data_IF_043074879279
#
_entry.id   IF_043074879279
#
_cell.length_a   1.000
_cell.length_b   1.000
_cell.length_c   1.000
_cell.angle_alpha   90.00
_cell.angle_beta   90.00
_cell.angle_gamma   90.00
#
_symmetry.space_group_name_H-M   'P 1'
#
loop_
_entity.id
_entity.type
_entity.pdbx_description
1 polymer ?
#
# COMPACT_ATOMS: atom_id res chain seq x y z
N UNK A 1 -3.38 -38.38 3.32
CA UNK A 1 -2.38 -37.86 2.28
C UNK A 1 -3.20 -36.54 1.95
N UNK A 2 -2.87 -35.16 2.45
CA UNK A 2 -4.03 -34.39 2.09
C UNK A 2 -3.06 -33.74 0.44
N UNK A 3 -4.23 -33.85 -0.40
CA UNK A 3 -4.34 -33.48 -2.22
C UNK A 3 -3.51 -32.13 -1.45
N UNK A 4 -2.56 -31.97 -2.22
CA UNK A 4 -1.89 -30.31 -2.78
C UNK A 4 -2.68 -29.53 -4.22
N UNK A 5 -3.75 -29.09 -3.60
CA UNK A 5 -4.65 -28.10 -4.67
C UNK A 5 -3.24 -27.65 -5.08
N UNK A 6 -2.92 -28.06 -7.16
CA UNK A 6 -2.03 -27.49 -7.19
C UNK A 6 -2.65 -26.17 -8.34
N UNK A 7 -2.89 -25.16 -7.69
CA UNK A 7 -2.54 -23.72 -8.38
C UNK A 7 -1.91 -23.73 -8.94
N UNK A 8 -1.87 -24.24 -10.44
CA UNK A 8 -0.63 -23.71 -11.17
C UNK A 8 -0.77 -22.24 -11.51
N UNK A 9 0.11 -21.57 -11.31
CA UNK A 9 0.63 -20.57 -10.81
C UNK A 9 0.68 -20.03 -12.83
N UNK A 10 -0.15 -18.78 -13.01
CA UNK A 10 -0.44 -18.51 -14.43
C UNK A 10 0.56 -17.45 -14.83
N UNK A 11 1.30 -17.44 -15.54
CA UNK A 11 2.59 -16.26 -15.83
C UNK A 11 1.69 -15.81 -17.19
N UNK A 12 1.54 -14.47 -16.78
CA UNK A 12 1.26 -13.80 -17.97
C UNK A 12 2.30 -12.55 -18.21
N UNK A 13 2.42 -12.18 -19.77
CA UNK A 13 3.46 -11.29 -20.05
C UNK A 13 2.67 -9.80 -19.58
N UNK A 14 3.84 -8.62 -19.42
CA UNK A 14 3.77 -7.97 -18.66
C UNK A 14 2.97 -6.87 -19.53
N UNK A 15 3.28 -6.72 -20.66
CA UNK A 15 3.21 -5.84 -21.45
C UNK A 15 1.44 -6.17 -21.81
N UNK A 16 1.21 -7.26 -21.92
CA UNK A 16 -0.08 -7.31 -22.27
C UNK A 16 -1.20 -7.04 -21.04
N UNK A 17 -0.51 -7.66 -19.68
CA UNK A 17 -1.37 -6.94 -18.24
C UNK A 17 -1.53 -5.83 -18.91
N UNK A 18 -0.34 -4.89 -19.03
CA UNK A 18 -0.61 -3.41 -18.64
C UNK A 18 -1.45 -2.87 -19.86
N UNK A 19 -1.62 -3.41 -20.93
CA UNK A 19 -2.57 -2.98 -22.07
C UNK A 19 -4.35 -3.18 -21.80
N UNK A 20 -4.68 -4.69 -21.11
CA UNK A 20 -5.32 -5.32 -20.20
C UNK A 20 -5.96 -4.32 -19.69
N UNK A 21 -5.32 -3.83 -18.33
CA UNK A 21 -5.86 -2.85 -17.30
C UNK A 21 -5.81 -1.49 -17.92
N UNK A 22 -5.26 -0.90 -19.14
CA UNK A 22 -5.07 0.21 -19.64
C UNK A 22 -6.62 0.03 -19.84
N UNK A 23 -7.00 -0.66 -20.83
CA UNK A 23 -8.43 -0.95 -21.27
C UNK A 23 -9.49 -0.88 -20.56
N UNK A 24 -9.42 -1.72 -19.32
CA UNK A 24 -10.31 -2.03 -18.37
C UNK A 24 -10.62 -0.15 -17.46
N UNK A 25 -9.48 0.47 -17.11
CA UNK A 25 -9.91 1.32 -16.50
C UNK A 25 -10.33 2.83 -17.39
N UNK A 26 -9.68 3.00 -18.91
CA UNK A 26 -10.62 3.35 -20.01
C UNK A 26 -11.84 3.31 -20.42
N UNK A 27 -12.37 2.11 -19.64
CA UNK A 27 -13.98 1.81 -20.18
C UNK A 27 -14.45 2.43 -18.50
N UNK A 28 -13.33 2.60 -17.80
CA UNK A 28 -14.43 2.95 -16.72
C UNK A 28 -14.11 5.16 -16.72
N UNK A 29 -13.67 5.57 -17.59
CA UNK A 29 -14.08 7.11 -17.95
C UNK A 29 -12.41 7.53 -17.06
N UNK A 30 -11.31 6.56 -17.32
CA UNK A 30 -10.06 7.21 -17.13
C UNK A 30 -9.57 7.49 -18.00
N UNK A 31 -8.73 9.01 -18.69
CA UNK A 31 -8.17 9.27 -19.58
C UNK A 31 -6.93 8.28 -19.60
N UNK A 32 -6.76 8.01 -20.87
CA UNK A 32 -4.96 7.46 -21.48
C UNK A 32 -3.72 7.45 -20.54
N UNK A 33 -3.33 8.62 -19.90
CA UNK A 33 -2.60 8.99 -19.04
C UNK A 33 -2.70 7.76 -17.99
N UNK A 34 -4.05 8.47 -17.33
CA UNK A 34 -4.16 8.23 -15.93
C UNK A 34 -4.43 6.28 -15.89
N UNK A 35 -4.38 5.63 -17.09
CA UNK A 35 -4.99 4.37 -17.04
C UNK A 35 -4.01 3.33 -17.57
N UNK A 36 -3.02 3.89 -17.86
CA UNK A 36 -1.48 3.49 -18.14
C UNK A 36 -0.95 3.78 -17.24
N UNK A 37 -0.58 5.11 -16.82
CA UNK A 37 -0.29 4.84 -15.35
C UNK A 37 -0.58 3.96 -14.17
N UNK A 38 -1.63 3.74 -13.72
CA UNK A 38 -2.46 2.68 -13.03
C UNK A 38 -1.65 1.92 -13.30
N UNK A 39 -1.85 1.08 -14.54
CA UNK A 39 -1.67 -0.24 -15.13
C UNK A 39 0.15 -0.86 -15.20
N UNK A 40 0.80 0.39 -15.35
CA UNK A 40 2.11 0.29 -15.29
C UNK A 40 2.83 0.08 -13.99
N UNK A 41 2.48 0.79 -12.80
CA UNK A 41 2.23 0.64 -11.31
C UNK A 41 1.80 -0.50 -10.94
N UNK A 42 0.62 -1.08 -11.03
CA UNK A 42 -0.03 -2.21 -10.50
C UNK A 42 0.67 -3.10 -11.28
N UNK A 43 1.74 -3.65 -12.44
CA UNK A 43 2.47 -4.46 -12.76
C UNK A 43 3.78 -4.12 -12.50
N UNK A 44 4.11 -3.33 -12.29
CA UNK A 44 5.59 -2.81 -11.41
C UNK A 44 5.32 -3.28 -9.83
N UNK A 45 4.36 -3.78 -9.67
CA UNK A 45 4.33 -4.02 -7.63
C UNK A 45 4.29 -5.56 -7.82
N UNK A 46 3.75 -6.26 -8.63
CA UNK A 46 4.04 -7.70 -9.30
C UNK A 46 5.58 -8.09 -9.59
N UNK A 47 5.86 -7.10 -10.19
CA UNK A 47 7.45 -7.38 -10.93
C UNK A 47 8.65 -7.39 -9.57
N UNK A 48 7.87 -6.27 -8.76
CA UNK A 48 8.85 -6.23 -7.34
C UNK A 48 8.66 -7.15 -6.37
N UNK A 49 7.57 -8.14 -6.62
CA UNK A 49 7.21 -9.01 -5.53
C UNK A 49 5.76 -8.25 -4.35
N UNK A 50 5.87 -7.67 -4.35
CA UNK A 50 4.55 -6.70 -3.99
C UNK A 50 2.99 -7.51 -4.62
N UNK A 51 2.25 -8.34 -4.02
CA UNK A 51 1.53 -8.58 -4.91
C UNK A 51 -0.11 -8.30 -4.72
N UNK A 52 0.53 -8.13 -2.86
CA UNK A 52 -0.90 -7.17 -2.63
C UNK A 52 -1.17 -5.78 -2.99
N UNK A 53 0.18 -5.32 -3.68
CA UNK A 53 -0.23 -4.13 -4.22
C UNK A 53 -0.01 -3.57 -6.08
N UNK A 54 -0.47 -5.26 -6.39
CA UNK A 54 -0.37 -5.59 -8.06
C UNK A 54 -1.70 -5.38 -8.86
N UNK A 55 -1.58 -6.30 -9.25
CA UNK A 55 -2.93 -6.54 -10.11
C UNK A 55 -3.78 -6.64 -9.95
N UNK A 56 -4.45 -7.58 -8.39
CA UNK A 56 -4.79 -8.14 -7.89
C UNK A 56 -5.89 -7.08 -7.73
N UNK A 57 -5.66 -5.52 -6.90
CA UNK A 57 -6.42 -4.21 -6.99
C UNK A 57 -6.91 -3.71 -7.64
N UNK A 58 -7.29 -4.43 -9.12
CA UNK A 58 -8.17 -3.74 -10.15
C UNK A 58 -9.21 -4.11 -10.00
N UNK A 59 -10.05 -4.85 -9.67
CA UNK A 59 -11.59 -5.03 -9.49
C UNK A 59 -11.76 -4.68 -8.27
N UNK A 60 -10.97 -4.38 -7.14
CA UNK A 60 -11.34 -3.23 -5.85
C UNK A 60 -11.22 -1.97 -6.29
N UNK A 61 -10.07 -1.42 -7.09
CA UNK A 61 -9.99 -0.03 -7.77
C UNK A 61 -11.76 0.12 -8.30
N UNK A 62 -12.11 -0.70 -9.56
CA UNK A 62 -12.91 -0.51 -10.34
C UNK A 62 -14.23 -0.48 -8.89
N UNK A 63 -14.78 -0.99 -7.95
CA UNK A 63 -15.61 -1.27 -7.06
C UNK A 63 -15.45 -0.07 -6.60
N UNK A 64 -14.34 0.51 -5.77
CA UNK A 64 -14.38 2.00 -5.31
C UNK A 64 -14.82 3.49 -6.66
N UNK A 65 -14.89 3.02 -7.80
CA UNK A 65 -15.00 3.95 -8.30
C UNK A 65 -16.56 3.98 -8.61
N UNK A 66 -16.97 2.81 -8.55
CA UNK A 66 -18.81 2.58 -8.82
C UNK A 66 -19.30 2.97 -7.49
N UNK A 67 -18.95 3.02 -6.89
CA UNK A 67 -18.99 3.21 -4.87
C UNK A 67 -19.51 4.78 -5.40
N UNK A 68 -18.77 5.38 -6.19
CA UNK A 68 -18.08 6.93 -5.70
C UNK A 68 -17.24 7.60 -4.61
N UNK A 69 -16.39 6.33 -4.40
CA UNK A 69 -14.93 6.92 -3.22
C UNK A 69 -13.70 6.63 -4.40
N UNK A 70 -13.97 6.88 -5.45
CA UNK A 70 -12.08 6.81 -6.13
C UNK A 70 -12.79 7.65 -7.70
N UNK A 71 -12.29 8.74 -8.15
CA UNK A 71 -12.86 9.50 -9.07
C UNK A 71 -11.58 9.57 -10.46
N UNK A 72 -12.13 9.18 -11.50
CA UNK A 72 -11.11 9.32 -12.70
C UNK A 72 -10.77 10.87 -13.03
N UNK A 73 -10.15 10.97 -13.47
CA UNK A 73 -8.79 12.20 -14.19
C UNK A 73 -8.92 13.62 -12.96
N UNK A 74 -9.01 12.82 -11.66
CA UNK A 74 -8.61 14.01 -10.44
C UNK A 74 -7.64 14.86 -10.60
N UNK A 75 -7.24 15.74 -10.87
CA UNK A 75 -5.69 16.29 -10.76
C UNK A 75 -5.83 17.29 -9.35
N UNK A 76 -4.22 16.70 -8.54
CA UNK A 76 -3.99 16.91 -7.23
C UNK A 76 -3.89 18.79 -7.27
N UNK A 77 -4.24 19.03 -6.03
CA UNK A 77 -4.69 20.66 -6.09
C UNK A 77 -3.94 20.75 -5.23
N UNK A 78 -2.65 22.10 -5.50
CA UNK A 78 -2.19 22.44 -4.31
C UNK A 78 -3.08 23.80 -2.90
N UNK A 79 -2.97 23.46 -2.19
CA UNK A 79 -3.98 23.94 -1.17
C UNK A 79 -3.55 24.40 0.00
N UNK A 80 -2.18 24.29 0.28
CA UNK A 80 -1.04 25.08 0.89
C UNK A 80 0.35 25.80 0.06
N UNK A 81 0.45 26.09 0.61
CA UNK A 81 2.11 26.70 -0.52
C UNK A 81 3.19 27.54 0.49
N UNK A 82 3.72 27.04 1.32
CA UNK A 82 4.69 27.62 2.29
C UNK A 82 6.25 27.67 2.02
N UNK A 83 6.79 27.50 0.85
CA UNK A 83 8.28 27.71 0.65
C UNK A 83 8.35 26.07 0.38
N UNK A 84 9.60 25.84 1.62
CA UNK A 84 9.77 24.38 1.37
C UNK A 84 8.58 23.48 1.73
N UNK A 85 7.43 23.72 2.90
CA UNK A 85 6.24 22.64 2.89
C UNK A 85 5.12 23.09 1.68
N UNK A 86 4.62 22.45 1.24
CA UNK A 86 3.58 22.34 0.77
C UNK A 86 2.58 21.08 1.13
N UNK A 87 1.12 21.36 0.77
CA UNK A 87 0.33 20.55 1.23
C UNK A 87 -0.96 19.87 -0.33
N UNK A 88 -0.87 18.88 -0.97
CA UNK A 88 -2.05 18.47 -1.97
C UNK A 88 -2.98 18.09 -1.35
N UNK A 89 -4.31 18.41 -2.28
CA UNK A 89 -5.54 17.29 -2.12
C UNK A 89 -5.67 16.94 -3.23
N UNK A 90 -5.76 15.69 -3.39
CA UNK A 90 -6.04 14.54 -4.45
C UNK A 90 -7.74 14.70 -4.85
N UNK A 91 -8.16 15.10 -3.81
CA UNK A 91 -9.60 15.26 -4.05
C UNK A 91 -10.57 13.88 -4.52
N UNK A 92 -9.49 12.83 -3.72
CA UNK A 92 -10.56 11.28 -4.22
C UNK A 92 -9.94 10.83 -5.38
N UNK A 93 -8.67 11.39 -5.92
CA UNK A 93 -7.97 10.44 -7.14
C UNK A 93 -7.21 9.39 -7.32
N UNK A 94 -7.11 9.06 -8.12
CA UNK A 94 -6.46 7.68 -7.91
C UNK A 94 -4.81 7.67 -7.64
N UNK A 95 -4.09 7.20 -6.37
CA UNK A 95 -2.89 7.21 -5.68
C UNK A 95 -1.74 7.12 -6.74
N UNK A 96 -1.70 6.83 -7.87
CA UNK A 96 -0.55 6.60 -8.37
C UNK A 96 -0.61 7.93 -9.23
N UNK A 97 -1.58 8.68 -10.05
CA UNK A 97 -1.39 9.85 -9.96
C UNK A 97 -1.03 10.87 -8.74
N UNK A 98 -2.05 10.77 -7.96
CA UNK A 98 -1.17 12.09 -6.76
C UNK A 98 -0.03 11.47 -6.20
N UNK A 99 0.59 10.55 -5.74
CA UNK A 99 1.81 10.36 -5.26
C UNK A 99 3.05 10.61 -6.22
N UNK A 100 2.66 10.07 -7.61
CA UNK A 100 3.46 10.94 -8.47
C UNK A 100 3.56 12.60 -8.15
N UNK A 101 2.41 13.02 -8.52
CA UNK A 101 2.46 14.76 -8.32
C UNK A 101 3.08 15.51 -7.14
N UNK A 102 2.64 14.61 -5.58
CA UNK A 102 3.32 15.32 -4.94
C UNK A 102 4.84 14.49 -4.13
N UNK A 103 5.34 13.39 -4.95
CA UNK A 103 7.08 13.57 -5.32
C UNK A 103 7.56 14.30 -5.80
N UNK A 104 6.99 14.65 -6.68
CA UNK A 104 7.07 15.53 -7.82
C UNK A 104 7.10 17.43 -7.33
N UNK A 105 6.75 17.86 -6.95
CA UNK A 105 6.29 18.65 -5.62
C UNK A 105 7.83 18.66 -4.78
N UNK A 106 8.04 17.61 -4.16
CA UNK A 106 8.64 17.91 -2.87
C UNK A 106 9.94 17.74 -3.52
N UNK A 107 10.10 17.19 -4.64
CA UNK A 107 11.62 17.34 -5.51
C UNK A 107 11.80 18.66 -6.00
N UNK A 108 11.09 19.51 -6.35
CA UNK A 108 11.43 20.70 -6.88
C UNK A 108 11.28 21.98 -6.08
N UNK A 109 10.49 21.50 -4.65
CA UNK A 109 11.03 22.11 -3.55
C UNK A 109 12.51 22.00 -2.88
N UNK A 110 12.95 20.40 -2.97
CA UNK A 110 14.03 20.58 -2.17
C UNK A 110 15.46 20.66 -3.08
N UNK A 111 15.02 20.78 -4.40
CA UNK A 111 15.74 21.26 -5.22
C UNK A 111 16.47 23.01 -5.05
N UNK A 112 15.52 23.39 -4.81
CA UNK A 112 14.93 24.88 -4.26
C UNK A 112 15.65 25.61 -2.90
N UNK A 113 14.93 24.75 -2.27
CA UNK A 113 15.42 25.00 -0.55
C UNK A 113 16.60 24.20 0.25
N UNK A 114 16.62 23.55 -0.33
CA UNK A 114 18.04 22.24 0.24
C UNK A 114 17.03 21.03 1.11
N UNK A 115 15.45 21.02 1.20
CA UNK A 115 14.64 20.04 2.01
C UNK A 115 13.64 20.03 1.79
N UNK A 116 12.68 19.33 1.74
CA UNK A 116 11.31 20.21 1.63
C UNK A 116 10.29 19.01 2.34
N UNK A 117 8.90 19.26 2.89
CA UNK A 117 7.87 18.46 3.26
C UNK A 117 6.67 18.51 2.69
N UNK A 118 6.28 17.42 2.14
CA UNK A 118 4.90 17.66 1.16
C UNK A 118 3.67 16.56 1.88
N UNK A 119 2.77 17.39 2.23
CA UNK A 119 1.23 16.84 2.66
C UNK A 119 0.46 16.47 1.67
N UNK A 120 -0.03 14.96 1.77
CA UNK A 120 -0.70 14.89 0.94
C UNK A 120 -2.34 13.89 0.83
N UNK A 121 -3.54 14.76 0.69
CA UNK A 121 -4.80 14.26 1.05
C UNK A 121 -5.59 13.95 0.53
N UNK A 122 -6.84 13.61 0.87
CA UNK A 122 -7.60 12.80 -0.20
C UNK A 122 -7.19 11.87 -1.22
N UNK A 123 -6.23 11.32 -0.76
CA UNK A 123 -6.14 10.52 -1.99
C UNK A 123 -6.43 9.00 -2.52
N UNK A 124 -6.57 8.43 -3.28
CA UNK A 124 -6.75 7.36 -3.39
C UNK A 124 -5.48 6.16 -2.77
N UNK A 125 -5.90 4.56 -3.02
CA UNK A 125 -4.43 4.09 -2.58
C UNK A 125 -3.29 4.07 -3.46
N UNK A 126 -2.30 4.69 -2.41
CA UNK A 126 -0.83 5.04 -2.99
C UNK A 126 -0.23 3.84 -3.91
N UNK A 127 -0.46 2.34 -3.86
CA UNK A 127 0.12 1.49 -4.45
C UNK A 127 1.16 1.04 -3.57
N UNK A 128 2.37 0.77 -3.85
CA UNK A 128 3.58 0.13 -3.60
C UNK A 128 4.55 1.59 -3.01
N UNK A 129 4.70 1.61 -1.73
CA UNK A 129 5.37 3.07 -1.02
C UNK A 129 6.82 3.05 -1.67
N UNK A 130 7.42 2.30 -1.75
CA UNK A 130 8.71 2.14 -2.37
C UNK A 130 9.07 2.48 -3.74
N UNK A 131 7.63 2.40 -4.80
CA UNK A 131 8.17 3.39 -5.96
C UNK A 131 8.13 4.79 -5.56
N UNK A 132 7.91 5.58 -5.15
CA UNK A 132 7.81 7.26 -4.49
C UNK A 132 9.30 7.39 -3.70
N UNK A 133 9.32 6.38 -2.77
CA UNK A 133 11.21 6.64 -2.70
C UNK A 133 11.92 6.55 -3.68
N UNK A 134 11.86 5.02 -4.57
CA UNK A 134 12.39 5.02 -5.85
C UNK A 134 12.73 5.93 -6.32
N UNK A 135 11.33 7.27 -6.50
CA UNK A 135 11.84 8.19 -7.64
C UNK A 135 12.26 9.22 -7.06
N UNK A 136 12.42 9.90 -6.04
CA UNK A 136 12.90 11.10 -5.33
C UNK A 136 14.77 10.23 -5.22
N UNK A 137 15.14 9.19 -5.43
CA UNK A 137 16.79 8.35 -5.32
C UNK A 137 16.96 8.66 -6.51
N UNK A 138 16.25 8.26 -7.34
CA UNK A 138 16.54 8.76 -8.74
C UNK A 138 17.34 9.69 -9.58
N UNK A 139 16.64 10.96 -8.55
CA UNK A 139 16.95 12.18 -9.00
C UNK A 139 18.02 12.95 -7.62
N UNK A 140 18.67 12.04 -6.81
CA UNK A 140 19.71 11.90 -5.80
C UNK A 140 19.40 12.56 -4.35
N UNK A 141 18.27 12.28 -4.35
CA UNK A 141 17.52 12.56 -2.97
C UNK A 141 16.91 11.52 -2.14
N UNK A 142 17.50 11.77 -0.77
CA UNK A 142 16.93 11.27 0.39
C UNK A 142 15.31 11.69 0.92
N UNK A 143 14.65 10.45 0.68
CA UNK A 143 13.33 10.81 1.06
C UNK A 143 12.42 9.99 1.85
N UNK A 144 11.61 10.01 2.73
CA UNK A 144 10.81 9.24 3.73
C UNK A 144 9.44 9.40 3.43
N UNK A 145 8.68 8.78 3.14
CA UNK A 145 7.47 8.29 3.08
C UNK A 145 6.62 7.63 4.53
N UNK A 146 5.81 8.32 4.89
CA UNK A 146 4.51 8.14 5.61
C UNK A 146 3.16 7.68 5.47
N UNK A 147 3.03 6.81 5.43
CA UNK A 147 1.47 6.72 4.96
C UNK A 147 0.31 6.42 6.33
N UNK A 148 -0.75 6.92 6.32
CA UNK A 148 -2.47 6.92 7.28
C UNK A 148 -3.03 6.60 6.41
N UNK A 149 -3.80 5.37 6.61
CA UNK A 149 -5.15 5.11 6.03
C UNK A 149 -6.46 5.41 6.83
N UNK A 150 -6.93 6.39 6.40
CA UNK A 150 -7.79 7.19 7.13
C UNK A 150 -9.06 5.57 7.33
N UNK A 151 -9.77 5.30 8.51
CA UNK A 151 -11.21 4.00 8.60
C UNK A 151 -10.49 2.75 8.60
N UNK A 152 -9.09 2.59 8.28
CA UNK A 152 -8.62 1.10 8.17
C UNK A 152 -8.05 1.06 9.56
N UNK A 153 -8.89 0.66 10.53
CA UNK A 153 -8.62 0.38 11.71
C UNK A 153 -7.84 -1.00 11.86
N UNK A 154 -7.11 -2.04 11.37
CA UNK A 154 -6.60 -3.22 11.43
C UNK A 154 -5.60 -3.19 12.54
N UNK A 155 -4.57 -2.76 13.41
CA UNK A 155 -3.52 -2.73 14.28
C UNK A 155 -3.97 -2.56 15.59
N UNK A 156 -3.57 -3.49 16.65
CA UNK A 156 -3.18 -2.95 17.79
C UNK A 156 -2.00 -2.08 18.15
N UNK A 157 -2.32 -0.73 18.89
CA UNK A 157 -1.09 -0.38 19.59
C UNK A 157 -0.11 -0.86 20.26
N UNK A 158 0.90 -1.24 20.27
CA UNK A 158 1.60 -1.76 21.20
C UNK A 158 1.61 -1.74 22.37
N UNK A 159 1.07 -3.34 23.67
CA UNK A 159 0.78 -3.49 25.00
C UNK A 159 -0.90 -3.04 24.55
N UNK A 160 -1.35 -2.70 23.38
CA UNK A 160 -2.77 -2.69 23.47
C UNK A 160 -3.69 -4.25 22.67
N UNK A 161 -4.58 -4.19 22.74
CA UNK A 161 -5.81 -5.40 22.34
C UNK A 161 -6.59 -4.52 20.76
N UNK A 162 -6.81 -3.92 21.33
CA UNK A 162 -7.87 -2.75 20.47
C UNK A 162 -7.61 -2.88 18.79
N UNK A 163 -8.06 -2.07 18.41
CA UNK A 163 -8.09 -1.72 16.67
C UNK A 163 -7.80 -0.03 16.90
N UNK A 164 -6.20 0.68 16.55
CA UNK A 164 -6.68 1.81 16.99
C UNK A 164 -5.77 2.21 15.64
N UNK A 165 -4.95 1.42 14.99
CA UNK A 165 -4.10 2.41 13.44
C UNK A 165 -4.40 1.39 12.89
N UNK A 166 -3.89 1.98 11.34
CA UNK A 166 -3.48 1.06 10.03
C UNK A 166 -2.62 0.25 10.48
N UNK A 167 -1.91 -0.44 9.12
CA UNK A 167 -0.80 -0.57 8.36
C UNK A 167 0.39 0.23 8.48
N UNK A 168 -0.15 1.32 7.91
CA UNK A 168 0.19 2.49 8.11
C UNK A 168 2.32 2.42 7.86
N UNK A 169 2.48 1.85 6.49
CA UNK A 169 3.33 2.01 5.74
C UNK A 169 4.29 3.00 5.72
N UNK A 170 5.94 2.66 6.05
CA UNK A 170 6.93 3.52 6.34
C UNK A 170 7.79 3.11 4.76
N UNK A 171 8.30 4.06 4.07
CA UNK A 171 9.42 3.75 3.33
C UNK A 171 10.33 4.73 3.04
N UNK A 172 11.48 4.60 3.07
CA UNK A 172 12.71 5.21 2.96
C UNK A 172 13.39 5.03 1.35
N UNK A 173 13.72 6.08 1.11
CA UNK A 173 14.79 5.89 0.04
C UNK A 173 16.36 7.05 -0.13
N UNK A 174 17.50 6.71 -0.09
CA UNK A 174 18.49 6.81 -0.32
C UNK A 174 19.49 6.47 -1.72
N UNK A 175 19.57 7.24 -2.37
CA UNK A 175 20.45 7.54 -3.72
C UNK A 175 21.95 6.37 -3.87
N UNK A 176 21.90 5.41 -4.75
CA UNK A 176 22.71 5.14 -4.80
C UNK A 176 23.29 5.02 -6.05
N UNK A 177 24.90 4.35 -6.36
CA UNK A 177 25.50 4.71 -8.06
C UNK A 177 24.63 3.44 -8.44
N UNK A 178 24.72 4.11 -9.78
CA UNK A 178 24.11 3.62 -11.00
C UNK A 178 22.19 2.94 -10.97
N UNK A 179 21.77 3.96 -10.10
CA UNK A 179 20.48 3.43 -9.77
C UNK A 179 20.24 1.90 -8.83
N UNK A 180 21.54 1.73 -7.79
CA UNK A 180 21.31 0.86 -6.92
C UNK A 180 21.17 1.15 -5.69
N UNK A 181 20.08 1.83 -5.86
CA UNK A 181 19.41 2.71 -4.51
C UNK A 181 19.03 2.38 -3.27
N UNK A 182 19.35 2.18 -2.06
CA UNK A 182 19.08 1.50 -1.01
C UNK A 182 17.41 1.71 -0.57
N UNK A 183 16.08 0.66 -0.51
CA UNK A 183 14.79 1.47 -0.39
C UNK A 183 14.51 0.25 0.46
N UNK A 184 13.98 0.93 1.58
CA UNK A 184 12.71 -0.18 2.91
C UNK A 184 11.82 0.60 2.60
N UNK A 185 10.96 -0.37 2.37
CA UNK A 185 9.55 0.26 2.20
C UNK A 185 8.48 -1.23 2.78
N UNK A 186 7.89 -0.95 4.19
CA UNK A 186 7.81 -1.97 4.81
C UNK A 186 6.38 -1.29 5.83
N UNK A 187 5.75 -2.40 6.33
CA UNK A 187 4.27 -2.10 7.02
C UNK A 187 5.09 -1.77 8.63
N UNK A 188 4.03 -0.76 9.30
CA UNK A 188 4.47 -1.00 11.09
C UNK A 188 3.51 -1.61 11.43
N UNK A 189 3.29 -2.79 11.00
CA UNK A 189 2.19 -3.75 11.40
C UNK A 189 3.55 -5.29 11.18
N UNK A 190 3.40 -6.02 12.13
CA UNK A 190 4.23 -7.42 11.94
C UNK A 190 3.98 -8.43 10.71
N UNK A 191 3.02 -8.68 9.83
CA UNK A 191 2.26 -8.58 8.50
C UNK A 191 1.57 -7.65 8.35
N UNK A 192 1.77 -7.39 6.55
CA UNK A 192 0.53 -7.04 5.92
C UNK A 192 -0.91 -7.47 5.89
N UNK A 193 -1.77 -6.92 6.30
CA UNK A 193 -3.10 -7.42 6.11
C UNK A 193 -3.69 -8.30 4.74
N UNK A 194 -3.10 -7.85 3.71
CA UNK A 194 -3.19 -8.83 2.59
C UNK A 194 -2.43 -10.58 2.67
N UNK A 195 -1.29 -10.61 3.63
CA UNK A 195 -1.19 -11.93 4.14
C UNK A 195 -2.05 -12.91 4.85
N UNK A 196 -2.65 -11.81 6.09
CA UNK A 196 -3.70 -12.63 6.49
C UNK A 196 -5.16 -12.93 5.74
N UNK A 197 -5.30 -12.45 4.78
CA UNK A 197 -6.62 -13.06 3.75
C UNK A 197 -5.47 -14.15 3.07
N UNK A 198 -4.09 -14.35 2.85
CA UNK A 198 -3.72 -15.19 1.85
C UNK A 198 -4.06 -16.73 2.74
N UNK A 199 -3.54 -16.70 4.19
CA UNK A 199 -3.40 -17.61 5.11
C UNK A 199 -5.14 -17.80 5.22
N UNK A 200 -5.79 -16.86 5.61
CA UNK A 200 -7.43 -17.61 5.75
C UNK A 200 -7.65 -18.41 4.46
N UNK A 201 -7.19 -17.96 3.42
CA UNK A 201 -7.60 -18.57 1.98
C UNK A 201 -6.96 -20.05 2.24
N UNK A 202 -6.46 -20.53 2.80
CA UNK A 202 -5.52 -21.46 2.66
C UNK A 202 -4.51 -21.45 2.59
N UNK A 203 -3.82 -20.24 2.23
CA UNK A 203 -2.19 -20.08 1.60
C UNK A 203 -1.08 -20.69 2.95
N UNK A 204 -0.18 -19.73 2.82
CA UNK A 204 0.99 -19.74 3.94
C UNK A 204 0.45 -19.10 5.16
N UNK A 205 0.96 -20.32 6.12
CA UNK A 205 1.08 -20.08 7.68
C UNK A 205 1.25 -18.48 8.06
N UNK A 206 0.91 -17.88 9.16
CA UNK A 206 1.19 -16.71 9.39
C UNK A 206 3.01 -16.90 10.67
N UNK A 207 3.69 -16.13 10.54
CA UNK A 207 4.64 -16.02 11.86
C UNK A 207 3.84 -16.16 12.85
N UNK A 208 4.65 -16.40 14.19
CA UNK A 208 4.23 -16.17 15.74
C UNK A 208 3.99 -14.77 15.67
N UNK A 209 3.17 -14.64 16.96
CA UNK A 209 2.58 -13.06 17.05
C UNK A 209 2.40 -12.20 15.99
N UNK A 210 2.00 -12.78 14.52
CA UNK A 210 1.36 -11.78 13.89
C UNK A 210 -0.29 -10.84 14.28
N UNK A 211 -0.93 -11.82 14.63
CA UNK A 211 -2.47 -11.77 15.31
C UNK A 211 -2.59 -11.54 16.68
N UNK A 212 -3.35 -10.77 17.15
CA UNK A 212 -3.46 -10.87 18.24
C UNK A 212 -5.08 -10.85 18.32
N UNK A 213 -5.87 -11.67 19.69
CA UNK A 213 -7.49 -12.01 19.80
C UNK A 213 -8.00 -10.43 20.55
N UNK A 214 -9.44 -10.91 20.82
CA UNK A 214 -10.28 -9.92 21.27
C UNK A 214 -9.66 -9.79 23.27
N UNK A 215 -9.13 -10.67 23.24
CA UNK A 215 -8.85 -10.88 24.81
C UNK A 215 -7.32 -10.84 25.01
N UNK A 216 -6.59 -10.03 23.77
CA UNK A 216 -5.31 -9.79 24.02
C UNK A 216 -3.92 -11.06 23.72
N UNK A 217 -4.70 -11.89 23.35
CA UNK A 217 -2.95 -13.53 23.55
C UNK A 217 -2.78 -13.46 21.89
N UNK A 218 -1.58 -13.44 21.46
CA UNK A 218 -1.25 -13.70 20.16
C UNK A 218 -1.65 -15.01 19.72
N UNK A 219 -1.72 -14.78 18.34
CA UNK A 219 -2.65 -16.05 17.41
C UNK A 219 -2.02 -16.35 16.45
N UNK A 220 -2.15 -16.75 15.49
CA UNK A 220 -1.34 -17.36 13.73
C UNK A 220 -2.75 -17.68 13.36
N UNK A 221 -3.96 -17.64 14.14
CA UNK A 221 -5.06 -17.64 13.32
C UNK A 221 -6.02 -16.73 12.28
N UNK A 222 -5.95 -16.71 11.13
CA UNK A 222 -6.62 -15.61 10.47
C UNK A 222 -8.13 -15.48 10.74
N UNK A 223 -8.73 -16.02 11.23
CA UNK A 223 -10.55 -16.13 11.51
C UNK A 223 -10.78 -14.98 12.51
N UNK A 224 -9.84 -14.85 13.72
CA UNK A 224 -9.53 -13.83 14.73
C UNK A 224 -9.63 -12.50 14.20
N UNK A 225 -9.72 -12.15 12.67
CA UNK A 225 -9.98 -11.20 12.24
C UNK A 225 -10.53 -11.22 11.37
N UNK A 226 -11.07 -12.05 10.58
CA UNK A 226 -12.30 -12.01 9.55
C UNK A 226 -13.34 -12.84 9.95
N UNK A 227 -12.84 -13.53 10.71
CA UNK A 227 -14.47 -14.72 10.91
C UNK A 227 -13.81 -15.83 10.37
N UNK A 228 -14.73 -17.03 10.04
CA UNK A 228 -14.78 -17.92 8.96
C UNK A 228 -14.85 -17.60 7.78
N UNK A 229 -14.14 -18.36 6.41
CA UNK A 229 -14.08 -18.42 5.22
C UNK A 229 -15.34 -17.66 4.31
N UNK A 230 -16.34 -18.24 4.58
CA UNK A 230 -17.99 -17.67 4.68
C UNK A 230 -18.42 -16.49 5.18
N UNK A 231 -17.68 -15.87 6.13
CA UNK A 231 -18.81 -14.76 5.94
C UNK A 231 -18.47 -13.42 6.48
N UNK A 232 -17.09 -13.11 5.91
CA UNK A 232 -16.77 -11.97 5.41
C UNK A 232 -15.52 -11.89 4.57
N UNK A 233 -14.97 -11.10 3.60
CA UNK A 233 -13.76 -10.52 2.64
C UNK A 233 -13.64 -9.08 3.98
N UNK A 234 -13.96 -8.42 4.34
CA UNK A 234 -14.03 -7.61 5.34
C UNK A 234 -13.75 -7.90 6.73
N UNK A 235 -12.55 -7.25 7.15
CA UNK A 235 -12.07 -7.49 9.33
C UNK A 235 -13.57 -7.07 9.67
N UNK A 236 -13.72 -7.99 10.56
CA UNK A 236 -14.85 -7.78 11.70
C UNK A 236 -14.31 -7.02 12.76
N UNK A 237 -15.26 -5.44 12.54
CA UNK A 237 -14.24 -4.68 13.91
C UNK A 237 -14.48 -4.97 15.19
N UNK A 238 -15.03 -5.92 15.54
CA UNK A 238 -15.20 -7.08 16.79
C UNK A 238 -14.78 -7.63 16.97
N UNK A 239 -13.76 -8.56 16.31
CA UNK A 239 -12.79 -9.40 16.64
C UNK A 239 -11.14 -8.90 16.71
N UNK A 240 -10.41 -10.01 16.70
CA UNK A 240 -8.82 -9.81 16.71
C UNK A 240 -8.09 -8.62 15.73
N UNK A 241 -6.68 -8.55 16.02
CA UNK A 241 -6.69 -7.47 14.61
C UNK A 241 -4.77 -8.20 14.62
N UNK A 242 -4.01 -7.12 13.49
CA UNK A 242 -2.78 -7.11 13.55
C UNK A 242 -2.06 -6.45 14.65
N UNK A 243 -0.87 -7.14 14.90
CA UNK A 243 0.30 -6.76 15.91
C UNK A 243 1.08 -5.65 15.51
N UNK A 244 1.25 -5.00 16.27
CA UNK A 244 2.41 -3.48 16.16
C UNK A 244 3.45 -4.06 16.28
N UNK A 245 4.52 -3.75 14.97
CA UNK A 245 5.96 -4.14 15.28
C UNK A 245 6.80 -3.14 14.91
N UNK A 246 6.86 -2.02 15.48
CA UNK A 246 8.00 -0.93 14.76
C UNK A 246 9.15 -0.86 15.75
N UNK A 247 9.06 -1.82 16.85
CA UNK A 247 10.41 -2.26 17.64
C UNK A 247 11.47 -3.15 16.95
N UNK A 248 12.34 -2.64 16.55
CA UNK A 248 13.34 -3.05 15.66
C UNK A 248 14.20 -3.96 16.74
N UNK A 249 14.10 -3.41 17.98
CA UNK A 249 14.70 -3.65 19.03
C UNK A 249 14.89 -5.06 19.83
N UNK A 250 13.26 -5.89 19.73
CA UNK A 250 13.33 -7.15 20.05
C UNK A 250 13.20 -8.31 19.40
N UNK A 251 13.99 -8.46 18.28
CA UNK A 251 14.48 -9.07 17.48
C UNK A 251 15.68 -10.09 18.09
N UNK A 252 16.25 -9.29 19.24
CA UNK A 252 17.67 -10.22 19.99
C UNK A 252 17.34 -11.43 20.72
N UNK A 253 16.59 -12.13 20.52
CA UNK A 253 15.96 -13.56 21.08
C UNK A 253 15.39 -14.43 20.17
N UNK A 254 16.81 -15.16 19.62
CA UNK A 254 16.59 -16.75 18.96
C UNK A 254 18.02 -16.84 19.16
#
# INVERSE_FOLDING_TARGET
MSEKSNSAEIRIDVNYAIELITEIFQAKSCNHYEAKTIAERLCGSNLKGHDSHGIARVPRYVEWMERGWLYPNMKPELVVDAGAMACLDAKQGFGQIAGECAVDEGIERAKKHGCSVVGLRNSGHLGRIGDWAERAADVGLVSFHFVNVRGSLLVAPFGGSDRRGSTSPLAIGVPGENKNHIILDMATSTVAEGKVMVAQKGGKKLPHGALIDSLGNLTVNPEVMYGKISDSEVPDPNKGCLLYTSDAADDETS
#
